data_IF_272371690644
#
_entry.id   IF_272371690644
#
_cell.length_a   1.000
_cell.length_b   1.000
_cell.length_c   1.000
_cell.angle_alpha   90.00
_cell.angle_beta   90.00
_cell.angle_gamma   90.00
#
_symmetry.space_group_name_H-M   'P 1'
#
loop_
_entity.id
_entity.type
_entity.pdbx_description
1 polymer ?
#
# COMPACT_ATOMS: atom_id res chain seq x y z
N UNK A 1 11.53 39.86 33.21
CA UNK A 1 12.40 38.40 33.02
C UNK A 1 11.88 37.26 32.48
N UNK A 2 11.02 36.99 32.79
CA UNK A 2 10.29 35.28 32.42
C UNK A 2 10.22 34.89 31.36
N UNK A 3 10.33 35.36 30.10
CA UNK A 3 9.72 34.72 28.82
C UNK A 3 11.09 34.51 28.42
N UNK A 4 12.17 34.23 28.53
CA UNK A 4 13.22 33.98 27.52
C UNK A 4 13.42 32.00 27.89
N UNK A 5 12.92 31.59 28.88
CA UNK A 5 13.89 30.12 29.52
C UNK A 5 12.36 28.86 28.91
N UNK A 6 11.48 29.31 28.78
CA UNK A 6 10.00 28.77 28.63
C UNK A 6 10.34 28.30 26.74
N UNK A 7 10.95 29.35 25.64
CA UNK A 7 11.35 28.53 24.72
C UNK A 7 12.55 27.64 24.30
N UNK A 8 13.69 27.62 25.62
CA UNK A 8 14.24 26.64 25.25
C UNK A 8 14.00 25.00 26.09
N UNK A 9 13.33 25.00 26.32
CA UNK A 9 12.36 23.32 27.20
C UNK A 9 11.44 22.68 25.85
N UNK A 10 10.76 23.58 24.88
CA UNK A 10 10.58 22.87 24.05
C UNK A 10 10.55 22.84 22.58
N UNK A 11 12.05 23.59 22.51
CA UNK A 11 12.70 23.05 21.23
C UNK A 11 13.51 21.36 21.23
N UNK A 12 14.42 21.51 22.82
CA UNK A 12 14.76 20.09 23.03
C UNK A 12 14.18 18.54 22.95
N UNK A 13 12.51 18.88 23.33
CA UNK A 13 11.78 17.17 23.58
C UNK A 13 11.62 16.78 21.73
N UNK A 14 11.30 18.01 20.79
CA UNK A 14 11.11 17.35 19.90
C UNK A 14 12.29 17.04 18.92
N UNK A 15 13.67 17.26 19.37
CA UNK A 15 14.93 16.66 18.34
C UNK A 15 15.07 15.02 19.01
N UNK A 16 14.88 15.20 20.32
CA UNK A 16 14.94 14.01 20.84
C UNK A 16 13.50 13.12 20.43
N UNK A 17 12.74 13.02 20.15
CA UNK A 17 11.15 12.32 19.86
C UNK A 17 11.66 11.74 18.70
N UNK A 18 12.22 13.18 17.55
CA UNK A 18 12.87 12.78 16.16
C UNK A 18 13.93 11.69 15.98
N UNK A 19 14.68 11.77 17.57
CA UNK A 19 15.82 10.59 17.38
C UNK A 19 15.19 9.34 17.61
N UNK A 20 13.79 9.11 18.37
CA UNK A 20 13.12 8.17 18.61
C UNK A 20 12.80 7.73 17.92
N UNK A 21 11.89 8.26 16.72
CA UNK A 21 11.50 7.74 15.58
C UNK A 21 12.54 7.15 14.67
N UNK A 22 13.69 8.24 14.43
CA UNK A 22 15.13 7.54 13.31
C UNK A 22 15.10 6.02 14.08
N UNK A 23 15.53 5.83 15.25
CA UNK A 23 15.62 4.27 15.97
C UNK A 23 14.45 3.59 15.73
N UNK A 24 13.29 3.85 15.73
CA UNK A 24 12.38 2.99 15.61
C UNK A 24 11.96 2.49 14.15
N UNK A 25 12.53 3.30 12.76
CA UNK A 25 12.67 2.75 12.03
C UNK A 25 13.82 2.58 11.27
N UNK A 26 15.15 2.35 11.86
CA UNK A 26 16.42 1.79 11.56
C UNK A 26 16.43 0.61 12.17
N UNK A 27 15.79 0.24 13.18
CA UNK A 27 16.10 -1.09 13.84
C UNK A 27 15.13 -2.55 12.82
N UNK A 28 14.75 -2.08 11.45
CA UNK A 28 14.48 -2.87 10.57
C UNK A 28 15.46 -2.50 9.60
N UNK A 29 16.65 -2.89 9.76
CA UNK A 29 17.42 -3.26 8.89
C UNK A 29 17.22 -3.50 7.61
N UNK A 30 17.30 -2.50 6.56
CA UNK A 30 16.74 -2.84 4.89
C UNK A 30 18.33 -3.30 4.62
N UNK A 31 17.96 -5.24 4.97
CA UNK A 31 18.66 -5.63 3.89
C UNK A 31 18.88 -5.31 2.40
N UNK A 32 19.94 -4.27 2.44
CA UNK A 32 20.26 -3.48 0.89
C UNK A 32 21.16 -5.16 -0.05
N UNK A 33 20.16 -5.86 -0.52
CA UNK A 33 20.36 -6.87 -1.02
C UNK A 33 21.80 -6.64 -1.97
N UNK A 34 22.85 -5.79 -1.81
CA UNK A 34 24.57 -5.51 -2.25
C UNK A 34 25.45 -6.38 -3.16
N UNK A 35 24.41 -7.51 -2.99
CA UNK A 35 25.38 -8.90 -3.36
C UNK A 35 24.79 -8.67 -4.94
N UNK A 36 24.31 -8.35 -5.54
CA UNK A 36 24.14 -8.37 -6.93
C UNK A 36 25.14 -7.14 -7.67
N UNK A 37 26.25 -7.72 -8.35
CA UNK A 37 27.23 -6.85 -8.91
C UNK A 37 26.32 -6.35 -10.08
N UNK A 38 26.54 -5.22 -10.29
CA UNK A 38 25.75 -4.51 -11.54
C UNK A 38 26.03 -4.84 -12.43
N UNK A 39 25.49 -5.54 -13.72
CA UNK A 39 25.38 -6.49 -14.87
C UNK A 39 26.54 -4.84 -15.46
N UNK A 40 28.25 -5.29 -15.71
CA UNK A 40 28.67 -4.23 -16.42
C UNK A 40 28.25 -4.75 -18.03
N UNK A 41 27.37 -3.78 -18.81
CA UNK A 41 26.99 -3.68 -20.04
C UNK A 41 28.01 -4.40 -20.89
N UNK A 42 28.65 -5.57 -20.79
CA UNK A 42 29.26 -6.08 -21.83
C UNK A 42 27.85 -6.34 -23.35
N UNK A 43 28.51 -5.98 -24.48
CA UNK A 43 27.95 -5.52 -25.48
C UNK A 43 26.77 -6.85 -25.70
N UNK A 44 25.54 -6.26 -26.43
CA UNK A 44 25.47 -7.04 -27.76
C UNK A 44 25.91 -8.17 -28.36
N UNK A 45 24.97 -8.95 -27.52
CA UNK A 45 25.48 -10.75 -27.51
C UNK A 45 23.96 -11.53 -27.63
N UNK A 46 23.82 -12.03 -28.81
CA UNK A 46 22.51 -12.92 -29.27
C UNK A 46 22.67 -13.71 -28.29
N UNK A 47 21.28 -13.44 -27.30
CA UNK A 47 20.70 -13.82 -26.41
C UNK A 47 19.67 -14.13 -26.62
N UNK A 48 18.60 -15.78 -27.20
CA UNK A 48 17.44 -15.97 -27.91
C UNK A 48 16.52 -16.02 -27.08
N UNK A 49 15.97 -14.67 -27.92
CA UNK A 49 14.21 -13.97 -27.32
C UNK A 49 13.52 -15.32 -26.97
N UNK A 50 13.61 -15.49 -25.58
CA UNK A 50 11.99 -16.43 -24.77
C UNK A 50 11.06 -15.24 -25.47
N UNK A 51 10.16 -15.63 -26.36
CA UNK A 51 9.51 -15.23 -27.02
C UNK A 51 8.57 -14.68 -25.67
N UNK A 52 8.11 -13.76 -25.60
CA UNK A 52 7.07 -13.25 -24.27
C UNK A 52 6.07 -14.08 -24.78
N UNK A 53 5.62 -15.32 -24.38
CA UNK A 53 4.16 -15.53 -24.03
C UNK A 53 3.37 -14.47 -23.54
N UNK A 54 3.07 -13.83 -24.71
CA UNK A 54 1.72 -13.06 -23.82
C UNK A 54 0.93 -14.35 -23.34
N UNK A 55 1.15 -13.35 -21.47
CA UNK A 55 0.25 -14.17 -20.56
C UNK A 55 -1.33 -13.92 -20.74
N UNK A 56 -1.77 -14.50 -21.79
CA UNK A 56 -3.27 -14.92 -22.23
C UNK A 56 -4.26 -14.92 -20.83
N UNK A 57 -4.67 -14.15 -20.08
CA UNK A 57 -4.94 -14.54 -18.98
C UNK A 57 -6.44 -15.67 -19.41
N UNK A 58 -7.09 -16.12 -17.92
CA UNK A 58 -8.25 -16.66 -18.49
C UNK A 58 -9.25 -16.24 -18.95
N UNK A 59 -10.47 -17.44 -19.83
CA UNK A 59 -11.30 -16.53 -20.66
C UNK A 59 -11.95 -16.38 -19.97
N UNK A 60 -12.76 -14.96 -19.92
CA UNK A 60 -13.70 -14.49 -18.40
C UNK A 60 -15.47 -15.12 -19.60
N UNK A 61 -16.12 -15.91 -18.28
CA UNK A 61 -17.45 -16.08 -18.87
C UNK A 61 -18.54 -14.69 -19.09
N UNK A 62 -18.64 -14.75 -20.32
CA UNK A 62 -20.08 -13.61 -20.35
C UNK A 62 -21.16 -14.12 -20.46
N UNK A 63 -21.71 -14.92 -20.07
CA UNK A 63 -22.91 -15.15 -19.75
C UNK A 63 -23.63 -14.64 -18.28
N UNK A 64 -24.51 -13.66 -18.29
CA UNK A 64 -25.00 -12.50 -17.49
C UNK A 64 -25.27 -14.04 -16.39
N UNK A 65 -26.29 -14.86 -16.62
CA UNK A 65 -27.18 -15.41 -15.89
C UNK A 65 -25.87 -16.36 -14.62
N UNK A 66 -25.03 -16.72 -15.24
CA UNK A 66 -23.86 -17.20 -14.41
C UNK A 66 -23.07 -16.81 -13.43
N UNK A 67 -22.92 -15.15 -14.30
CA UNK A 67 -22.69 -14.29 -13.68
C UNK A 67 -23.35 -13.79 -11.79
N UNK A 68 -24.23 -13.42 -12.27
CA UNK A 68 -25.78 -13.37 -11.33
C UNK A 68 -25.55 -14.54 -10.38
N UNK A 69 -25.49 -15.77 -10.59
CA UNK A 69 -25.74 -17.13 -9.63
C UNK A 69 -24.58 -17.79 -8.76
N UNK A 70 -23.35 -17.45 -9.81
CA UNK A 70 -22.06 -17.86 -9.32
C UNK A 70 -21.12 -16.85 -9.01
N UNK A 71 -20.06 -17.12 -7.80
CA UNK A 71 -19.14 -16.05 -8.29
C UNK A 71 -17.70 -16.79 -8.79
N UNK A 72 -17.95 -16.61 -10.10
CA UNK A 72 -17.17 -17.20 -11.50
C UNK A 72 -15.50 -16.61 -11.00
N UNK A 73 -14.56 -17.34 -11.07
CA UNK A 73 -13.42 -17.62 -10.82
C UNK A 73 -12.76 -17.15 -9.78
N UNK A 74 -13.43 -17.68 -8.48
CA UNK A 74 -13.05 -17.61 -6.69
C UNK A 74 -12.17 -19.57 -7.05
N UNK A 75 -12.67 -20.23 -7.67
CA UNK A 75 -12.53 -21.69 -7.60
C UNK A 75 -11.00 -21.70 -8.42
N UNK A 76 -9.19 -21.62 -7.76
CA UNK A 76 -8.30 -21.87 -8.58
C UNK A 76 -8.15 -23.30 -8.66
N UNK A 77 -8.59 -24.14 -8.21
CA UNK A 77 -8.17 -25.65 -7.92
C UNK A 77 -8.81 -26.17 -10.04
N UNK A 78 -7.96 -26.80 -10.15
CA UNK A 78 -8.75 -27.71 -11.44
C UNK A 78 -9.68 -28.53 -11.27
N UNK A 79 -9.73 -29.19 -10.45
CA UNK A 79 -10.82 -29.95 -9.99
C UNK A 79 -11.97 -28.84 -9.08
N UNK A 80 -13.34 -28.88 -9.35
CA UNK A 80 -14.39 -28.07 -8.26
C UNK A 80 -15.08 -27.08 -8.98
N UNK A 81 -16.07 -26.90 -8.69
CA UNK A 81 -16.87 -25.80 -9.38
C UNK A 81 -16.61 -24.93 -8.43
N UNK A 82 -17.26 -23.20 -9.27
CA UNK A 82 -17.47 -22.47 -8.34
C UNK A 82 -18.43 -21.79 -7.42
N UNK A 83 -18.14 -21.45 -6.31
CA UNK A 83 -19.26 -21.50 -5.03
C UNK A 83 -20.48 -20.74 -5.51
N UNK A 84 -21.50 -20.56 -5.10
CA UNK A 84 -23.22 -20.14 -5.54
C UNK A 84 -22.94 -19.10 -4.76
N UNK A 85 -23.62 -17.82 -5.32
CA UNK A 85 -24.00 -16.99 -4.60
C UNK A 85 -25.16 -16.47 -3.39
N UNK A 86 -24.76 -16.61 -2.17
CA UNK A 86 -26.16 -16.95 -0.97
C UNK A 86 -26.90 -15.36 -0.93
N UNK A 87 -28.24 -15.97 -0.35
CA UNK A 87 -28.94 -15.17 -0.24
C UNK A 87 -28.00 -13.77 0.49
N UNK A 88 -28.92 -12.95 1.23
CA UNK A 88 -28.19 -11.74 2.34
C UNK A 88 -27.76 -11.63 3.16
N UNK A 89 -28.89 -12.97 3.82
CA UNK A 89 -29.14 -13.16 5.40
C UNK A 89 -28.00 -13.95 5.85
N UNK A 90 -27.47 -14.54 4.88
CA UNK A 90 -26.22 -15.67 4.96
C UNK A 90 -24.74 -14.81 4.83
N UNK A 91 -25.19 -13.98 4.59
CA UNK A 91 -23.77 -13.00 4.78
C UNK A 91 -23.79 -12.06 6.11
N UNK A 92 -22.76 -11.85 7.16
CA UNK A 92 -22.68 -10.83 8.11
C UNK A 92 -23.02 -9.56 7.76
N UNK A 93 -23.56 -8.83 8.89
CA UNK A 93 -24.02 -7.48 8.59
C UNK A 93 -22.88 -6.42 8.31
N UNK A 94 -21.87 -6.66 8.49
CA UNK A 94 -20.46 -6.11 8.45
C UNK A 94 -20.08 -5.97 6.83
N UNK A 95 -20.51 -6.50 6.03
CA UNK A 95 -19.82 -6.56 4.88
C UNK A 95 -20.62 -5.59 4.02
N UNK A 96 -21.64 -4.85 4.62
CA UNK A 96 -22.87 -4.20 4.21
C UNK A 96 -22.51 -2.85 4.83
N UNK A 97 -21.85 -2.62 5.59
CA UNK A 97 -21.71 -1.36 6.53
C UNK A 97 -20.17 -0.96 5.96
N UNK A 98 -19.37 -1.50 4.57
CA UNK A 98 -18.48 -1.16 4.26
C UNK A 98 -18.51 -0.02 3.13
N UNK A 99 -17.67 0.75 3.42
CA UNK A 99 -17.55 2.17 2.50
C UNK A 99 -17.13 1.32 0.76
N UNK A 100 -18.45 1.72 -0.19
CA UNK A 100 -17.85 1.18 -1.79
C UNK A 100 -17.93 3.01 -2.15
N UNK A 101 -17.98 3.92 -1.57
CA UNK A 101 -17.31 5.12 -2.20
C UNK A 101 -16.18 5.83 -2.13
N UNK A 102 -15.89 6.86 -2.38
CA UNK A 102 -14.59 7.34 -2.16
C UNK A 102 -13.80 7.09 -0.85
N UNK A 103 -12.85 7.14 -1.03
CA UNK A 103 -11.59 7.25 0.34
C UNK A 103 -12.10 8.50 1.28
N UNK A 104 -12.69 8.29 2.47
CA UNK A 104 -13.06 9.47 3.68
C UNK A 104 -11.86 10.26 3.58
N UNK A 105 -11.95 11.73 3.43
CA UNK A 105 -10.88 12.27 3.60
C UNK A 105 -10.58 12.85 4.73
N UNK A 106 -9.53 13.55 5.12
CA UNK A 106 -9.10 13.83 6.54
C UNK A 106 -9.81 14.73 7.26
N UNK A 107 -10.60 15.37 6.36
CA UNK A 107 -11.42 16.62 7.39
C UNK A 107 -12.85 15.93 7.88
N UNK A 108 -12.79 14.34 7.10
CA UNK A 108 -13.88 14.02 7.91
C UNK A 108 -14.30 13.43 8.78
N UNK A 109 -12.58 12.12 8.85
CA UNK A 109 -12.26 11.43 10.01
C UNK A 109 -12.09 12.48 11.08
N UNK A 110 -12.18 11.41 12.43
CA UNK A 110 -12.03 11.73 13.88
C UNK A 110 -10.35 11.46 14.02
N UNK A 111 -9.75 13.16 14.58
CA UNK A 111 -8.89 13.24 15.03
C UNK A 111 -7.79 12.16 15.70
N UNK A 112 -8.52 11.57 16.29
CA UNK A 112 -7.62 10.69 17.15
C UNK A 112 -8.28 8.99 16.81
N UNK A 113 -8.65 8.65 16.07
CA UNK A 113 -8.89 7.72 14.89
C UNK A 113 -7.78 6.85 14.08
N UNK A 114 -7.19 5.68 14.73
CA UNK A 114 -6.01 5.00 14.21
C UNK A 114 -6.29 5.35 12.30
N UNK A 115 -7.23 5.29 11.93
CA UNK A 115 -7.36 5.81 10.32
C UNK A 115 -6.89 6.82 9.72
N UNK A 116 -7.61 8.24 10.70
CA UNK A 116 -6.55 9.45 10.99
C UNK A 116 -5.42 9.55 10.59
N UNK A 117 -4.76 9.10 11.83
CA UNK A 117 -3.32 8.95 11.52
C UNK A 117 -2.95 8.18 10.55
N UNK A 118 -2.73 7.00 10.18
CA UNK A 118 -2.41 6.49 8.89
C UNK A 118 -2.49 7.46 7.42
N UNK A 119 -4.12 8.18 7.75
CA UNK A 119 -4.37 9.43 6.27
C UNK A 119 -3.06 10.75 6.53
N UNK A 120 -2.90 10.65 7.39
CA UNK A 120 -2.31 12.07 7.76
C UNK A 120 -0.51 11.45 7.86
N UNK A 121 -0.03 10.51 8.20
CA UNK A 121 1.03 9.89 8.18
C UNK A 121 0.80 9.97 6.24
N UNK A 122 0.76 9.25 5.48
CA UNK A 122 0.46 9.35 3.93
C UNK A 122 0.13 10.43 2.85
N UNK A 123 -0.19 11.19 3.95
CA UNK A 123 -0.50 12.92 2.62
C UNK A 123 1.47 13.27 3.87
N UNK A 124 1.56 13.17 4.68
CA UNK A 124 3.00 13.80 5.01
C UNK A 124 4.41 12.72 4.52
N UNK A 125 4.38 11.57 3.93
CA UNK A 125 5.24 10.73 2.97
C UNK A 125 5.09 11.68 1.54
N UNK A 126 3.72 11.92 1.07
CA UNK A 126 3.47 12.43 -0.13
C UNK A 126 3.89 14.01 -0.30
N UNK A 127 4.04 15.12 0.57
CA UNK A 127 4.31 16.22 0.79
C UNK A 127 5.97 15.89 0.76
N UNK A 128 6.26 15.31 1.49
CA UNK A 128 8.18 15.09 1.81
C UNK A 128 8.53 14.43 0.10
N UNK A 129 8.09 13.47 -0.20
CA UNK A 129 8.03 12.58 -2.24
C UNK A 129 8.10 13.69 -2.88
N UNK A 130 7.49 14.84 -2.61
CA UNK A 130 6.70 15.88 -3.57
C UNK A 130 8.29 17.20 -3.87
N UNK A 131 8.12 17.19 -2.70
CA UNK A 131 9.68 18.05 -1.83
C UNK A 131 10.89 17.69 -2.09
N UNK A 132 11.31 16.40 -2.39
CA UNK A 132 12.70 15.27 -2.46
C UNK A 132 12.68 15.30 -4.01
N UNK A 133 11.70 15.72 -5.24
CA UNK A 133 11.48 15.17 -6.40
C UNK A 133 12.44 16.52 -7.45
N UNK A 134 12.47 17.33 -6.96
CA UNK A 134 13.60 18.78 -7.59
C UNK A 134 14.64 19.31 -6.58
N UNK A 135 14.90 18.46 -5.56
CA UNK A 135 16.15 18.35 -5.08
C UNK A 135 17.13 17.48 -5.72
N UNK A 136 18.42 18.08 -6.16
CA UNK A 136 19.79 17.50 -6.31
C UNK A 136 20.27 17.03 -5.38
N UNK A 137 20.54 16.00 -5.26
CA UNK A 137 22.06 15.57 -4.41
C UNK A 137 23.10 15.80 -4.86
#
# INVERSE_FOLDING_TARGET
>A
MANSILRFFCIRTVAVLNTYNNIFVNSRLIQCRSYAKKPVAKGKGKGKGVAKEDLKGPEVCKDPVKLCTYAVGVNIFKEGEDPPIKNKEDYPEWLYQLNLGPAKTLSEMEPDTLEYIKRSRKMHIWRQNKLRKGKRV
#
